data_IF_734070586110
#
_entry.id   IF_734070586110
#
_cell.length_a   1.000
_cell.length_b   1.000
_cell.length_c   1.000
_cell.angle_alpha   90.00
_cell.angle_beta   90.00
_cell.angle_gamma   90.00
#
_symmetry.space_group_name_H-M   'P 1'
#
loop_
_entity.id
_entity.type
_entity.pdbx_description
1 polymer ?
#
# COMPACT_ATOMS: atom_id res chain seq x y z
N UNK A 1 -12.42 -22.14 -4.54
CA UNK A 1 -11.64 -20.91 -3.54
C UNK A 1 -12.14 -19.85 -3.74
N UNK A 2 -13.21 -19.29 -2.55
CA UNK A 2 -13.84 -17.73 -2.48
C UNK A 2 -12.69 -16.94 -2.47
N UNK A 3 -12.55 -16.36 -3.37
CA UNK A 3 -11.84 -14.41 -3.41
C UNK A 3 -12.45 -14.12 -2.52
N UNK A 4 -13.14 -13.66 -1.27
CA UNK A 4 -13.95 -12.69 -0.35
C UNK A 4 -12.71 -11.19 -0.63
N UNK A 5 -12.64 -10.32 -1.50
CA UNK A 5 -11.98 -9.32 -1.08
C UNK A 5 -12.90 -8.36 -0.45
N UNK A 6 -12.69 -8.44 1.09
CA UNK A 6 -13.61 -7.44 1.58
C UNK A 6 -12.60 -6.28 1.61
N UNK A 7 -13.02 -4.84 1.30
CA UNK A 7 -12.57 -3.47 1.69
C UNK A 7 -13.18 -3.24 3.18
N UNK A 8 -12.64 -2.76 4.25
CA UNK A 8 -13.22 -2.40 5.35
C UNK A 8 -14.38 -0.91 5.05
N UNK A 9 -12.72 -0.23 4.02
CA UNK A 9 -13.42 1.29 4.04
C UNK A 9 -12.77 2.34 5.01
N UNK A 10 -12.24 1.67 5.85
CA UNK A 10 -12.24 2.49 7.44
C UNK A 10 -11.12 3.51 7.28
N UNK A 11 -10.38 3.46 5.85
CA UNK A 11 -9.09 4.34 6.31
C UNK A 11 -9.39 4.95 4.79
N UNK A 12 -10.62 5.09 3.37
CA UNK A 12 -10.94 5.63 2.09
C UNK A 12 -10.33 7.10 2.64
N UNK A 13 -10.93 7.81 3.55
CA UNK A 13 -9.99 9.34 3.81
C UNK A 13 -8.79 9.58 3.99
N UNK A 14 -8.19 8.29 3.89
CA UNK A 14 -6.49 8.95 4.38
C UNK A 14 -6.27 8.95 2.48
N UNK A 15 -6.43 8.30 2.34
CA UNK A 15 -6.45 8.04 0.55
C UNK A 15 -7.43 8.32 -0.79
N UNK A 16 -7.66 9.63 -0.45
CA UNK A 16 -8.97 10.04 -1.56
C UNK A 16 -8.89 11.36 -2.04
N UNK A 17 -9.17 11.52 -2.96
CA UNK A 17 -9.73 12.98 -3.61
C UNK A 17 -11.25 13.06 -2.62
N UNK A 18 -11.49 13.89 -2.17
CA UNK A 18 -13.18 14.28 -1.54
C UNK A 18 -14.00 14.29 -2.87
N UNK A 19 -13.36 15.36 -3.94
CA UNK A 19 -14.58 16.26 -5.12
C UNK A 19 -13.46 16.19 -6.10
N UNK A 20 -13.54 16.49 -7.77
CA UNK A 20 -15.20 15.92 -7.55
C UNK A 20 -14.94 14.51 -8.11
N UNK A 21 -16.34 13.71 -7.85
CA UNK A 21 -16.68 12.40 -7.99
C UNK A 21 -17.96 12.26 -7.36
N UNK A 22 -18.46 10.97 -7.98
CA UNK A 22 -19.59 10.34 -7.46
C UNK A 22 -20.41 10.40 -6.00
N UNK A 23 -19.61 10.76 -5.43
CA UNK A 23 -19.84 10.67 -4.07
C UNK A 23 -20.84 12.15 -3.56
N UNK A 24 -20.68 13.17 -4.87
CA UNK A 24 -20.79 14.32 -4.45
C UNK A 24 -21.55 15.16 -5.26
N UNK A 25 -22.11 14.13 -5.76
CA UNK A 25 -22.74 14.57 -7.16
C UNK A 25 -22.32 14.17 -8.55
N UNK A 26 -23.26 14.17 -9.78
CA UNK A 26 -22.53 14.29 -11.00
C UNK A 26 -22.13 15.71 -11.81
N UNK A 27 -22.24 16.49 -10.65
CA UNK A 27 -21.26 17.83 -11.32
C UNK A 27 -20.00 17.67 -11.65
N UNK A 28 -18.95 18.06 -12.88
CA UNK A 28 -17.86 18.11 -12.80
C UNK A 28 -16.69 18.36 -11.87
N UNK A 29 -17.00 19.70 -11.33
CA UNK A 29 -17.01 20.47 -10.26
C UNK A 29 -17.57 21.60 -10.12
N UNK A 30 -17.74 22.14 -9.12
CA UNK A 30 -18.71 23.62 -8.37
C UNK A 30 -17.93 24.31 -7.57
N UNK A 31 -17.97 25.81 -7.63
CA UNK A 31 -17.40 26.80 -7.13
C UNK A 31 -17.02 26.68 -5.76
N UNK A 32 -18.12 25.79 -4.78
CA UNK A 32 -17.71 25.66 -3.32
C UNK A 32 -16.76 24.36 -3.11
N UNK A 33 -16.98 23.39 -4.24
CA UNK A 33 -15.86 22.82 -3.70
C UNK A 33 -14.59 22.95 -4.02
N UNK A 34 -14.69 23.87 -4.81
CA UNK A 34 -13.31 24.63 -4.76
C UNK A 34 -13.01 25.89 -3.41
N UNK A 35 -13.83 26.28 -2.82
CA UNK A 35 -13.84 27.66 -1.82
C UNK A 35 -13.60 26.27 -0.57
N UNK A 36 -14.53 25.27 -0.51
CA UNK A 36 -14.11 24.08 0.59
C UNK A 36 -13.08 23.21 0.35
N UNK A 37 -12.24 23.61 -0.45
CA UNK A 37 -10.91 23.18 -0.97
C UNK A 37 -10.80 21.24 -1.26
N UNK A 38 -11.86 20.97 -1.54
CA UNK A 38 -12.27 19.44 -1.38
C UNK A 38 -11.54 18.49 -2.89
N UNK A 39 -11.43 19.10 -3.44
CA UNK A 39 -10.41 19.16 -4.89
C UNK A 39 -8.42 18.70 -4.74
N UNK A 40 -8.47 18.94 -3.52
CA UNK A 40 -6.84 18.52 -2.89
C UNK A 40 -7.25 17.05 -2.27
N UNK A 41 -6.50 16.57 -3.10
CA UNK A 41 -5.88 14.66 -2.53
C UNK A 41 -5.18 15.03 -1.29
N UNK A 42 -6.15 13.85 -0.61
CA UNK A 42 -5.65 13.62 0.91
C UNK A 42 -4.56 12.17 0.44
N UNK A 43 -3.41 12.10 1.13
CA UNK A 43 -2.40 11.04 0.64
C UNK A 43 -1.66 10.66 2.09
N UNK A 44 -2.25 9.81 2.90
CA UNK A 44 -1.25 9.39 3.77
C UNK A 44 -0.83 7.97 3.67
N UNK A 45 0.31 8.07 2.22
CA UNK A 45 0.94 6.99 1.85
C UNK A 45 1.75 6.31 2.59
N UNK A 46 2.77 6.83 2.98
CA UNK A 46 3.49 5.90 4.79
C UNK A 46 2.33 5.04 5.09
N UNK A 47 1.38 5.66 5.67
CA UNK A 47 0.56 5.07 7.04
C UNK A 47 -0.22 3.64 6.33
N UNK A 48 -0.72 4.19 5.38
CA UNK A 48 -1.53 2.99 4.42
C UNK A 48 -0.65 1.89 3.79
N UNK A 49 0.64 1.80 3.24
CA UNK A 49 1.62 0.97 2.97
C UNK A 49 2.00 -0.06 4.19
N UNK A 50 2.14 0.83 5.66
CA UNK A 50 2.40 0.03 7.02
C UNK A 50 1.20 -0.86 7.02
N UNK A 51 0.21 -0.18 6.92
CA UNK A 51 -1.04 -0.88 7.08
C UNK A 51 -1.53 -2.18 6.13
N UNK A 52 -1.12 -2.07 5.51
CA UNK A 52 -1.33 -2.85 3.90
C UNK A 52 -0.26 -4.17 4.49
N UNK A 53 0.97 -4.28 4.91
CA UNK A 53 1.76 -4.65 5.02
C UNK A 53 1.89 -5.25 6.08
N UNK A 54 1.25 -4.70 7.44
CA UNK A 54 0.73 -5.40 8.97
C UNK A 54 -0.84 -6.21 8.11
N UNK A 55 -1.27 -6.22 7.37
CA UNK A 55 -2.99 -6.39 7.23
C UNK A 55 -2.61 -8.26 6.97
N UNK A 56 -1.88 -8.03 5.65
CA UNK A 56 -1.14 -9.18 4.86
C UNK A 56 -0.06 -10.03 5.78
N UNK A 57 0.55 -9.30 6.21
CA UNK A 57 0.95 -10.39 7.49
C UNK A 57 0.34 -11.00 8.34
N UNK A 58 -0.70 -10.29 9.21
CA UNK A 58 -1.76 -11.00 9.85
C UNK A 58 -2.45 -12.02 9.14
N UNK A 59 -2.92 -12.12 8.01
CA UNK A 59 -3.49 -12.57 6.95
C UNK A 59 -3.01 -13.92 6.98
N UNK A 60 -1.35 -13.97 6.43
CA UNK A 60 -0.65 -14.80 6.67
C UNK A 60 -0.19 -15.65 7.52
N UNK A 61 -0.58 -15.42 8.76
CA UNK A 61 -0.06 -15.75 10.19
C UNK A 61 1.22 -15.52 10.12
N UNK A 62 2.02 -14.61 9.50
CA UNK A 62 3.87 -14.26 9.51
C UNK A 62 3.76 -13.43 10.55
N UNK A 63 4.79 -13.26 11.77
CA UNK A 63 5.39 -12.58 12.89
C UNK A 63 5.42 -11.02 12.39
N UNK A 64 5.08 -9.88 12.99
CA UNK A 64 5.74 -8.74 12.70
C UNK A 64 7.20 -8.65 12.42
N UNK A 65 8.05 -9.52 13.26
CA UNK A 65 9.23 -9.57 13.01
C UNK A 65 10.20 -10.16 12.10
N UNK A 66 9.03 -10.57 11.27
CA UNK A 66 9.35 -11.23 9.51
C UNK A 66 9.41 -10.15 8.18
N UNK A 67 8.44 -9.27 8.76
CA UNK A 67 8.21 -7.79 7.42
C UNK A 67 9.34 -7.32 7.41
N UNK A 68 9.53 -6.87 6.88
CA UNK A 68 11.06 -5.68 6.28
C UNK A 68 10.48 -4.65 5.89
N UNK A 69 10.41 -3.20 6.59
CA UNK A 69 9.80 -2.39 5.89
C UNK A 69 11.26 -1.11 5.51
N UNK A 70 10.82 -0.33 4.72
CA UNK A 70 11.83 0.61 4.32
C UNK A 70 11.00 1.68 4.26
N UNK A 71 9.68 2.24 4.36
CA UNK A 71 8.78 2.85 4.00
C UNK A 71 9.78 4.19 4.59
N UNK A 72 10.54 4.41 6.05
CA UNK A 72 10.51 4.84 7.07
C UNK A 72 12.37 5.88 5.89
N UNK A 73 12.67 5.18 5.08
CA UNK A 73 13.84 5.51 4.48
C UNK A 73 13.88 5.96 3.00
N UNK A 74 12.93 5.72 2.53
CA UNK A 74 12.75 6.47 0.82
C UNK A 74 11.38 6.35 0.25
N UNK A 75 9.95 6.10 1.62
CA UNK A 75 8.54 6.49 1.40
C UNK A 75 8.23 5.56 0.08
N UNK A 76 7.28 5.71 -0.41
CA UNK A 76 7.06 4.73 -1.72
C UNK A 76 7.65 4.98 -2.93
N UNK A 77 8.44 4.40 -3.64
CA UNK A 77 9.63 4.48 -4.29
C UNK A 77 8.83 4.02 -5.74
N UNK A 78 7.88 3.26 -5.89
CA UNK A 78 6.96 2.47 -6.78
C UNK A 78 7.07 1.40 -6.96
N UNK A 79 7.76 1.00 -8.16
CA UNK A 79 8.42 -0.23 -8.48
C UNK A 79 9.37 -0.42 -7.83
N UNK A 80 10.17 0.06 -7.31
CA UNK A 80 11.23 -0.07 -7.37
C UNK A 80 11.60 -0.07 -5.79
N UNK A 81 10.55 -0.15 -5.00
CA UNK A 81 10.49 -0.87 -3.67
C UNK A 81 10.50 -2.32 -2.91
N UNK A 82 9.90 -3.06 -3.76
CA UNK A 82 10.78 -4.32 -3.24
C UNK A 82 12.28 -4.55 -3.71
N UNK A 83 12.92 -4.37 -4.73
CA UNK A 83 14.21 -4.43 -4.61
C UNK A 83 14.90 -3.29 -3.79
N UNK A 84 14.59 -2.19 -3.52
CA UNK A 84 15.06 -1.69 -2.34
C UNK A 84 15.06 -2.72 -1.39
N UNK A 85 13.97 -2.68 -1.09
CA UNK A 85 13.23 -3.72 0.41
C UNK A 85 14.48 -4.48 0.37
N UNK A 86 14.88 -5.45 -0.51
CA UNK A 86 15.37 -6.83 -0.37
C UNK A 86 16.87 -6.15 -0.23
N UNK A 87 17.40 -5.74 -1.03
CA UNK A 87 18.84 -4.87 -0.85
C UNK A 87 19.44 -4.64 0.62
N UNK A 88 18.35 -3.93 0.95
CA UNK A 88 18.21 -3.03 2.61
C UNK A 88 18.51 -4.46 3.82
N UNK A 89 17.70 -5.36 3.24
CA UNK A 89 17.29 -6.45 3.75
C UNK A 89 18.89 -7.61 4.10
N UNK A 90 19.28 -7.52 2.85
CA UNK A 90 20.54 -8.61 2.78
C UNK A 90 21.54 -7.95 3.58
N UNK A 91 21.89 -6.54 3.12
CA UNK A 91 23.00 -5.27 3.84
C UNK A 91 22.32 -5.45 5.69
N UNK A 92 21.12 -5.85 5.94
CA UNK A 92 21.12 -5.56 7.44
C UNK A 92 21.67 -7.52 7.62
N UNK A 93 21.65 -8.04 7.20
CA UNK A 93 21.52 -9.46 7.75
C UNK A 93 20.25 -10.52 7.68
N UNK A 94 19.50 -9.63 7.78
CA UNK A 94 18.09 -10.60 7.69
C UNK A 94 17.55 -11.28 6.95
N UNK A 95 17.60 -10.71 5.60
CA UNK A 95 17.71 -11.73 4.66
C UNK A 95 18.83 -12.45 4.11
N UNK A 96 18.51 -13.94 4.48
CA UNK A 96 19.65 -15.05 4.45
C UNK A 96 19.39 -15.47 2.61
N UNK A 97 20.80 -16.22 2.23
CA UNK A 97 20.51 -17.12 1.40
C UNK A 97 19.51 -18.95 1.87
N UNK A 98 19.01 -19.27 0.76
CA UNK A 98 18.37 -20.25 1.20
C UNK A 98 16.74 -20.04 1.92
N UNK A 99 16.40 -19.28 2.38
CA UNK A 99 14.75 -18.23 2.97
C UNK A 99 13.97 -18.25 1.80
N UNK A 100 12.98 -18.59 2.43
CA UNK A 100 11.75 -18.80 1.76
C UNK A 100 10.85 -17.25 2.13
N UNK A 101 11.20 -16.46 0.96
CA UNK A 101 10.81 -14.65 0.87
C UNK A 101 9.00 -14.89 0.29
N UNK A 102 8.23 -14.18 0.50
CA UNK A 102 6.79 -14.13 0.37
C UNK A 102 6.55 -12.33 -0.40
N UNK A 103 6.45 -11.95 -1.45
CA UNK A 103 6.38 -10.45 -1.81
C UNK A 103 5.11 -9.87 -2.58
N UNK A 104 4.81 -9.20 -1.98
CA UNK A 104 3.18 -8.86 -1.97
C UNK A 104 3.07 -7.19 -3.52
N UNK A 105 3.04 -6.80 -4.56
CA UNK A 105 2.77 -5.38 -5.07
C UNK A 105 1.62 -5.26 -5.24
N UNK A 106 1.26 -4.03 -5.31
CA UNK A 106 -0.05 -3.75 -5.64
C UNK A 106 0.54 -1.85 -6.20
N UNK A 107 -0.38 -2.03 -7.49
CA UNK A 107 -0.54 -0.65 -7.91
C UNK A 107 -1.86 -0.14 -8.72
N UNK A 108 -1.90 1.32 -9.27
CA UNK A 108 -2.67 1.82 -9.76
C UNK A 108 -3.37 1.48 -10.97
N UNK A 109 -4.57 1.53 -10.95
CA UNK A 109 -6.05 0.61 -12.05
C UNK A 109 -6.54 -0.79 -11.83
N UNK A 110 -5.95 -1.10 -10.90
CA UNK A 110 -6.34 -2.22 -9.88
C UNK A 110 -5.60 -3.44 -10.41
N UNK A 111 -4.01 -3.37 -10.13
CA UNK A 111 -3.46 -4.11 -10.82
C UNK A 111 -2.44 -4.78 -9.38
N UNK A 112 -2.69 -5.65 -9.32
CA UNK A 112 -1.51 -6.58 -8.34
C UNK A 112 -1.00 -7.69 -8.49
N UNK A 113 0.37 -8.16 -8.11
CA UNK A 113 0.92 -9.62 -7.97
C UNK A 113 1.42 -10.25 -6.56
N UNK A 114 1.81 -11.12 -6.68
CA UNK A 114 2.47 -12.24 -5.58
C UNK A 114 3.52 -12.69 -5.68
N UNK A 115 4.85 -13.30 -5.50
CA UNK A 115 5.67 -14.17 -6.08
C UNK A 115 5.95 -14.62 -4.33
N UNK A 116 6.22 -16.11 -4.24
CA UNK A 116 6.68 -17.07 -3.11
C UNK A 116 8.08 -17.24 -3.56
N UNK A 117 9.52 -17.28 -3.54
CA UNK A 117 10.82 -17.85 -4.00
C UNK A 117 11.53 -18.12 -2.92
N UNK A 118 12.78 -19.05 -3.65
CA UNK A 118 13.57 -18.71 -2.41
C UNK A 118 14.88 -17.75 -2.69
N UNK A 119 15.68 -17.33 -1.45
CA UNK A 119 16.28 -16.46 -1.65
C UNK A 119 17.78 -17.11 -1.70
#
# INVERSE_FOLDING_TARGET
MTTHLYADGSFAKELWLPAPGNAFGSERISHQMLEEGLHYPQMNGKTANLRINSKVAEMLGIPESKVFNTIQNYGNTTAATIPLGMDDAIKAGVLKKGMLVASAAFGSGFTWASAVWRY
#
